data_IF_558374674894
#
_entry.id   IF_558374674894
#
_cell.length_a   1.000
_cell.length_b   1.000
_cell.length_c   1.000
_cell.angle_alpha   90.00
_cell.angle_beta   90.00
_cell.angle_gamma   90.00
#
_symmetry.space_group_name_H-M   'P 1'
#
loop_
_entity.id
_entity.type
_entity.pdbx_description
1 polymer ?
#
# COMPACT_ATOMS: atom_id res chain seq x y z
N UNK A 1 -8.04 -10.48 16.14
CA UNK A 1 -8.84 -11.60 15.18
C UNK A 1 -8.38 -12.64 15.70
N UNK A 2 -9.91 -13.55 15.87
CA UNK A 2 -9.45 -14.97 16.27
C UNK A 2 -9.68 -15.50 14.71
N UNK A 3 -9.01 -16.66 14.27
CA UNK A 3 -9.52 -17.00 13.13
C UNK A 3 -10.24 -18.39 13.47
N UNK A 4 -11.43 -18.17 13.07
CA UNK A 4 -12.48 -19.69 13.67
C UNK A 4 -11.58 -20.90 12.42
N UNK A 5 -10.83 -21.09 11.54
CA UNK A 5 -11.15 -21.32 10.65
C UNK A 5 -9.17 -21.40 10.33
N UNK A 6 -8.61 -22.73 9.73
CA UNK A 6 -7.16 -22.25 9.08
C UNK A 6 -6.85 -21.40 8.23
N UNK A 7 -5.94 -20.28 7.56
CA UNK A 7 -5.98 -20.20 6.89
C UNK A 7 -4.17 -19.59 6.96
N UNK A 8 -3.46 -18.76 5.76
CA UNK A 8 -1.97 -18.76 5.23
C UNK A 8 -2.03 -17.64 6.55
N UNK A 9 -1.28 -17.73 7.56
CA UNK A 9 -0.20 -17.22 7.81
C UNK A 9 -0.06 -15.57 8.45
N UNK A 10 0.20 -15.20 6.69
CA UNK A 10 0.34 -13.99 6.58
C UNK A 10 -1.12 -13.31 6.19
N UNK A 11 -1.86 -13.73 5.72
CA UNK A 11 -3.47 -13.23 5.50
C UNK A 11 -3.78 -13.12 7.31
N UNK A 12 -3.74 -14.14 8.12
CA UNK A 12 -4.30 -13.92 9.45
C UNK A 12 -3.60 -13.12 10.08
N UNK A 13 -2.43 -12.54 9.96
CA UNK A 13 -1.21 -11.57 10.96
C UNK A 13 -1.02 -10.20 10.02
N UNK A 14 -2.19 -10.00 9.01
CA UNK A 14 -2.17 -8.76 8.25
C UNK A 14 -3.67 -7.55 9.13
N UNK A 15 -2.84 -6.39 8.87
CA UNK A 15 -3.55 -5.37 9.61
C UNK A 15 -3.47 -4.11 9.03
N UNK A 16 -3.84 -2.79 9.55
CA UNK A 16 -4.04 -1.79 8.85
C UNK A 16 -2.91 -0.98 10.06
N UNK A 17 -2.28 -0.62 9.78
CA UNK A 17 -1.09 0.24 10.65
C UNK A 17 -1.22 1.33 10.08
N UNK A 18 -1.13 2.53 11.25
CA UNK A 18 -1.30 4.06 11.10
C UNK A 18 0.12 4.99 11.73
N UNK A 19 1.08 4.43 12.23
CA UNK A 19 2.35 4.47 13.04
C UNK A 19 3.26 4.11 11.62
N UNK A 20 3.80 4.98 11.17
CA UNK A 20 5.25 4.44 10.16
C UNK A 20 6.35 5.58 11.05
N UNK A 21 7.43 5.09 10.70
CA UNK A 21 8.95 5.94 11.08
C UNK A 21 9.25 6.33 9.55
N UNK A 22 9.20 7.99 9.46
CA UNK A 22 9.18 8.63 8.03
C UNK A 22 10.87 8.54 8.03
N UNK A 23 11.59 8.08 8.54
CA UNK A 23 13.35 7.81 8.37
C UNK A 23 13.40 6.75 7.36
N UNK A 24 12.33 5.48 7.19
CA UNK A 24 12.80 4.81 6.79
C UNK A 24 12.33 4.38 5.53
N UNK A 25 13.07 4.69 4.40
CA UNK A 25 12.55 4.12 2.78
C UNK A 25 11.89 2.61 2.43
N UNK A 26 10.92 2.81 1.74
CA UNK A 26 11.02 1.54 0.99
C UNK A 26 11.70 1.24 -0.31
N UNK A 27 12.71 0.14 -0.50
CA UNK A 27 13.56 -0.44 -1.72
C UNK A 27 12.48 -0.22 -2.99
N UNK A 28 12.65 0.22 -3.93
CA UNK A 28 12.02 -0.32 -5.38
C UNK A 28 11.30 -0.90 -5.57
N UNK A 29 12.69 -2.39 -5.41
CA UNK A 29 12.44 -3.75 -5.82
C UNK A 29 11.12 -4.05 -5.11
N UNK A 30 11.23 -4.42 -3.72
CA UNK A 30 10.34 -4.19 -2.75
C UNK A 30 8.31 -4.10 -3.58
N UNK A 31 8.44 -2.70 -3.55
CA UNK A 31 6.89 -2.23 -4.52
C UNK A 31 6.78 -2.92 -5.88
N UNK A 32 8.14 -2.72 -6.69
CA UNK A 32 7.93 -3.79 -7.57
C UNK A 32 7.35 -5.22 -7.42
N UNK A 33 7.95 -6.14 -6.42
CA UNK A 33 6.90 -6.75 -5.95
C UNK A 33 5.68 -6.91 -5.58
N UNK A 34 5.23 -5.74 -4.79
CA UNK A 34 4.21 -5.75 -4.00
C UNK A 34 3.05 -5.47 -5.66
N UNK A 35 3.26 -4.98 -6.88
CA UNK A 35 2.74 -4.60 -7.68
C UNK A 35 2.40 -5.95 -8.80
N UNK A 36 3.39 -6.59 -8.84
CA UNK A 36 3.29 -7.64 -9.52
C UNK A 36 1.93 -9.12 -9.14
N UNK A 37 2.69 -9.12 -7.64
CA UNK A 37 2.02 -9.74 -7.05
C UNK A 37 0.27 -9.26 -6.51
N UNK A 38 -0.05 -7.87 -6.96
CA UNK A 38 -1.43 -7.32 -7.38
C UNK A 38 -1.54 -7.78 -8.62
N UNK A 39 -0.94 -7.50 -9.27
CA UNK A 39 -1.56 -7.51 -10.89
C UNK A 39 -1.48 -8.77 -11.32
N UNK A 40 -1.29 -9.98 -10.59
CA UNK A 40 -1.83 -11.84 -10.40
C UNK A 40 -3.51 -12.13 -10.03
N UNK A 41 -4.12 -10.68 -9.49
CA UNK A 41 -5.17 -11.06 -9.00
C UNK A 41 -6.31 -11.50 -10.42
N UNK A 42 -7.32 -11.80 -10.33
CA UNK A 42 -8.24 -12.23 -11.28
C UNK A 42 -9.34 -10.96 -11.83
N UNK A 43 -9.57 -10.63 -13.29
CA UNK A 43 -10.33 -9.65 -13.57
C UNK A 43 -11.10 -10.30 -14.87
N UNK A 44 -12.23 -9.88 -14.75
CA UNK A 44 -13.33 -9.99 -16.22
C UNK A 44 -12.83 -9.87 -17.25
N UNK A 45 -13.07 -11.20 -18.18
CA UNK A 45 -12.53 -11.54 -19.42
C UNK A 45 -10.89 -11.41 -18.86
N UNK A 46 -10.25 -11.31 -18.02
CA UNK A 46 -8.57 -10.86 -18.23
C UNK A 46 -8.07 -9.49 -18.59
N UNK A 47 -8.94 -9.04 -18.62
CA UNK A 47 -8.44 -7.32 -19.32
C UNK A 47 -7.39 -6.55 -18.16
N UNK A 48 -7.31 -6.79 -17.08
CA UNK A 48 -6.34 -6.04 -16.24
C UNK A 48 -6.47 -4.57 -15.94
N UNK A 49 -7.58 -4.19 -15.35
CA UNK A 49 -7.57 -2.86 -16.24
C UNK A 49 -7.00 -1.78 -14.63
N UNK A 50 -6.28 -2.78 -13.79
CA UNK A 50 -5.64 -2.04 -12.79
C UNK A 50 -4.86 -0.93 -12.90
N UNK A 51 -4.52 0.02 -12.48
CA UNK A 51 -3.26 1.25 -12.68
C UNK A 51 -3.31 1.98 -11.03
N UNK A 52 -1.97 1.98 -10.55
CA UNK A 52 -1.37 2.21 -9.87
C UNK A 52 -0.45 4.37 -9.84
N UNK A 53 -1.19 4.78 -9.14
CA UNK A 53 -0.31 5.67 -8.89
C UNK A 53 0.26 6.00 -7.64
N UNK A 54 1.47 6.18 -7.58
CA UNK A 54 2.45 5.57 -6.12
C UNK A 54 3.55 7.00 -6.00
N UNK A 55 3.11 7.54 -4.89
CA UNK A 55 4.05 8.67 -4.22
C UNK A 55 4.56 7.47 -3.80
N UNK A 56 6.61 8.30 -3.96
CA UNK A 56 7.63 7.37 -3.38
C UNK A 56 8.70 8.27 -2.66
N UNK A 57 9.16 8.17 -1.23
CA UNK A 57 9.81 8.60 -0.86
C UNK A 57 9.54 10.32 -0.51
N UNK A 58 8.65 10.41 -0.29
CA UNK A 58 8.71 12.47 -0.07
C UNK A 58 8.58 13.09 -1.55
N UNK A 59 8.44 12.00 -2.52
CA UNK A 59 8.51 13.29 -3.64
C UNK A 59 7.84 13.57 -4.07
N UNK A 60 7.48 14.56 -5.57
CA UNK A 60 5.96 15.68 -5.92
C UNK A 60 4.94 14.63 -5.88
N UNK A 61 5.13 13.48 -6.55
CA UNK A 61 3.93 12.80 -6.79
C UNK A 61 3.13 12.63 -5.41
N UNK A 62 4.38 12.32 -4.19
CA UNK A 62 3.65 11.97 -2.85
C UNK A 62 3.29 13.01 -2.68
N UNK A 63 3.37 14.39 -2.49
CA UNK A 63 2.63 15.26 -1.99
C UNK A 63 1.63 15.38 -2.57
N UNK A 64 1.61 15.49 -4.06
CA UNK A 64 0.30 15.68 -4.83
C UNK A 64 -0.83 14.78 -4.05
N UNK A 65 -0.47 13.34 -4.64
CA UNK A 65 -1.19 12.55 -3.61
C UNK A 65 -1.83 12.85 -2.19
N UNK A 66 -0.63 13.07 -1.06
CA UNK A 66 -0.98 13.45 -0.32
C UNK A 66 -2.09 14.70 0.43
N UNK A 67 -2.04 15.96 -0.63
CA UNK A 67 -2.97 16.72 -0.66
C UNK A 67 -4.81 16.62 -1.08
N UNK A 68 -4.86 15.32 -1.73
CA UNK A 68 -5.83 15.13 -2.30
C UNK A 68 -6.70 14.26 -1.02
N UNK A 69 -6.25 13.67 -0.16
CA UNK A 69 -6.82 13.08 1.27
C UNK A 69 -7.39 14.01 2.01
N UNK A 70 -8.15 13.38 2.53
CA UNK A 70 -9.13 14.18 3.54
C UNK A 70 -8.33 14.22 5.01
N UNK A 71 -8.25 15.31 5.74
CA UNK A 71 -7.70 15.25 6.96
C UNK A 71 -7.19 14.64 7.61
N UNK A 72 -8.11 13.83 8.20
CA UNK A 72 -7.72 12.41 8.70
C UNK A 72 -6.76 11.66 8.99
N UNK A 73 -6.95 11.04 7.24
CA UNK A 73 -5.90 10.75 6.78
C UNK A 73 -4.25 11.28 6.42
N UNK A 74 -4.23 12.56 6.26
CA UNK A 74 -3.30 12.97 6.47
C UNK A 74 -2.52 13.11 7.66
N UNK A 75 -3.58 12.98 8.79
CA UNK A 75 -2.21 13.02 10.00
C UNK A 75 -1.58 11.65 10.33
N UNK A 76 -1.96 10.83 9.69
CA UNK A 76 -0.64 9.90 9.43
C UNK A 76 -0.17 9.44 8.35
N UNK A 77 -0.55 9.57 7.12
CA UNK A 77 -0.07 9.32 5.71
C UNK A 77 0.70 10.09 5.72
N UNK A 78 0.70 11.00 5.96
CA UNK A 78 2.35 11.98 6.07
C UNK A 78 3.23 11.42 6.03
N UNK A 79 3.41 10.45 6.94
CA UNK A 79 4.73 10.05 7.81
C UNK A 79 5.12 8.44 6.64
N UNK A 80 4.05 7.58 5.90
CA UNK A 80 3.78 6.73 5.31
C UNK A 80 4.82 7.08 4.36
N UNK A 81 6.42 6.05 3.57
CA UNK A 81 7.22 6.48 2.76
C UNK A 81 7.19 6.08 1.91
N UNK A 82 5.75 5.62 0.78
CA UNK A 82 4.60 5.53 0.14
C UNK A 82 3.56 5.48 -0.18
#
# INVERSE_FOLDING_TARGET
MTNNVEIAEIISRRWSPRAFDPTKPVEPSKLMSVFEAARWAPSAGNGQPWSFIVGYNFNKSYRDILSTLNDSNQVWAKNAPV
#
